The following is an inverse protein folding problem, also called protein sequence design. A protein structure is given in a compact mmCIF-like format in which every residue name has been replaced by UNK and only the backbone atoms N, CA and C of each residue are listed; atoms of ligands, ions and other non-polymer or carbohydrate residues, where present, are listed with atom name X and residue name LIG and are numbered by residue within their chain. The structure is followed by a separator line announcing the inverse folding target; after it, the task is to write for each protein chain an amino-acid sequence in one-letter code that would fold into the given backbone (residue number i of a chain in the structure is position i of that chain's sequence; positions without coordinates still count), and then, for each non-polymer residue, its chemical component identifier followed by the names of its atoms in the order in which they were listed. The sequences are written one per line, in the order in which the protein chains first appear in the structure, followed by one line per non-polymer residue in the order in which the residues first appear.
data_IF_847992219274
#
_entry.id   IF_847992219274
#
_cell.length_a   1.000
_cell.length_b   1.000
_cell.length_c   1.000
_cell.angle_alpha   90.00
_cell.angle_beta   90.00
_cell.angle_gamma   90.00
#
_symmetry.space_group_name_H-M   'P 1'
#
loop_
_entity.id
_entity.type
_entity.pdbx_description
1 polymer ?
#
# COMPACT_ATOMS: atom_id res chain seq x y z
N UNK A 1 33.78 11.82 21.09
CA UNK A 1 32.78 11.53 20.39
C UNK A 1 33.15 11.26 18.36
N UNK A 2 33.40 10.15 18.00
CA UNK A 2 34.10 9.71 16.92
C UNK A 2 32.81 9.83 15.93
N UNK A 3 32.69 10.73 14.75
CA UNK A 3 31.44 10.63 13.87
C UNK A 3 31.75 9.58 13.31
N UNK A 4 31.45 8.98 12.91
CA UNK A 4 31.81 7.33 11.81
C UNK A 4 30.48 7.72 10.75
N UNK A 5 31.40 8.56 9.99
CA UNK A 5 31.03 8.77 8.51
C UNK A 5 30.64 7.12 7.78
N UNK A 6 29.17 7.19 7.58
CA UNK A 6 28.66 6.03 6.97
C UNK A 6 29.16 6.22 5.56
N UNK A 7 28.86 4.92 5.28
CA UNK A 7 29.58 4.46 3.49
C UNK A 7 28.44 5.99 2.98
N UNK A 8 27.25 6.48 2.67
CA UNK A 8 26.66 7.07 2.37
C UNK A 8 27.72 8.90 1.79
N UNK A 9 28.65 8.62 2.89
CA UNK A 9 29.45 10.12 3.02
C UNK A 9 30.63 10.26 1.89
N UNK A 10 31.25 8.74 1.40
CA UNK A 10 31.86 8.44 0.31
C UNK A 10 31.50 8.69 -0.83
N UNK A 11 30.41 8.46 -1.33
CA UNK A 11 29.71 8.77 -2.97
C UNK A 11 29.73 9.97 -3.70
N UNK A 12 29.43 11.37 -2.44
CA UNK A 12 28.99 12.43 -3.05
C UNK A 12 30.80 13.21 -3.48
N UNK A 13 31.62 12.71 -2.89
CA UNK A 13 33.36 12.94 -3.16
C UNK A 13 34.19 12.71 -4.88
N UNK A 14 33.40 12.24 -5.65
CA UNK A 14 34.28 11.58 -6.36
C UNK A 14 33.55 12.37 -8.05
N UNK A 15 33.47 13.54 -8.51
CA UNK A 15 33.31 14.22 -9.67
C UNK A 15 33.99 15.58 -9.58
N UNK A 16 35.51 15.02 -10.15
CA UNK A 16 35.79 15.94 -11.05
C UNK A 16 37.84 16.22 -11.07
N UNK A 17 38.45 15.08 -11.75
CA UNK A 17 39.67 15.86 -12.38
C UNK A 17 40.22 14.35 -12.90
N UNK A 18 40.13 14.61 -14.64
CA UNK A 18 40.92 14.68 -15.63
C UNK A 18 41.75 13.56 -15.35
N UNK A 19 41.90 12.94 -16.63
CA UNK A 19 43.07 12.30 -17.28
C UNK A 19 44.30 12.89 -17.11
N UNK A 20 45.49 12.09 -17.44
CA UNK A 20 46.96 11.87 -17.87
C UNK A 20 47.87 10.61 -17.73
N UNK A 21 48.12 10.04 -18.12
CA UNK A 21 49.49 9.74 -18.13
C UNK A 21 49.99 8.03 -18.20
N UNK A 22 49.92 7.10 -19.05
CA UNK A 22 50.77 6.16 -19.23
C UNK A 22 52.27 6.05 -18.68
N UNK A 23 52.35 5.01 -18.31
CA UNK A 23 53.80 3.90 -18.27
C UNK A 23 54.14 3.44 -17.18
N UNK A 24 54.48 1.82 -17.53
CA UNK A 24 55.80 1.63 -16.71
C UNK A 24 56.06 0.69 -15.86
N UNK A 25 56.12 -0.76 -15.91
CA UNK A 25 56.56 -1.82 -15.56
C UNK A 25 56.85 -2.04 -14.10
N UNK A 26 56.93 -3.39 -13.63
CA UNK A 26 57.43 -4.25 -13.33
C UNK A 26 57.92 -4.56 -12.00
N UNK A 27 57.49 -5.72 -11.49
CA UNK A 27 58.54 -6.69 -10.38
C UNK A 27 58.20 -6.58 -8.86
N UNK A 28 58.13 -7.89 -8.35
CA UNK A 28 58.11 -7.93 -6.80
C UNK A 28 57.22 -8.20 -5.99
N UNK A 29 57.45 -9.61 -6.11
CA UNK A 29 57.33 -10.93 -4.93
C UNK A 29 56.86 -10.39 -3.51
N UNK A 30 55.72 -11.13 -3.12
CA UNK A 30 55.53 -11.84 -1.53
C UNK A 30 55.32 -10.54 -0.41
N UNK A 31 53.79 -10.89 -0.05
CA UNK A 31 53.45 -10.35 1.04
C UNK A 31 51.75 -11.06 1.09
N UNK A 32 52.20 -12.17 1.77
CA UNK A 32 50.75 -12.92 2.36
C UNK A 32 50.03 -12.04 3.42
N UNK A 33 49.08 -11.26 2.80
CA UNK A 33 48.46 -10.42 3.92
C UNK A 33 47.15 -11.12 3.30
N UNK A 34 46.79 -11.77 4.76
CA UNK A 34 45.23 -12.80 4.62
C UNK A 34 44.03 -11.40 4.70
N UNK A 35 43.80 -11.31 3.57
CA UNK A 35 42.19 -11.27 2.92
C UNK A 35 41.22 -11.79 4.33
N UNK A 36 41.15 -11.33 5.35
CA UNK A 36 40.32 -11.26 6.64
C UNK A 36 38.89 -11.10 6.06
N UNK A 37 38.44 -12.01 5.19
CA UNK A 37 37.46 -12.39 5.02
C UNK A 37 36.38 -11.85 6.09
N UNK A 38 35.78 -11.06 5.88
CA UNK A 38 34.59 -10.81 6.59
C UNK A 38 33.56 -11.47 6.38
N UNK A 39 33.36 -12.72 6.80
CA UNK A 39 31.94 -13.38 6.69
C UNK A 39 30.80 -12.23 6.33
N UNK A 40 30.54 -11.91 5.21
CA UNK A 40 29.77 -10.99 5.06
C UNK A 40 27.79 -12.02 4.44
N UNK A 41 27.47 -11.58 6.14
CA UNK A 41 25.51 -11.71 5.30
C UNK A 41 25.36 -10.26 4.45
N UNK A 42 24.22 -10.70 4.05
CA UNK A 42 23.69 -9.57 3.36
C UNK A 42 24.07 -7.97 3.04
N UNK A 43 24.13 -7.28 1.99
CA UNK A 43 24.83 -5.77 2.43
C UNK A 43 22.91 -5.09 2.93
N UNK A 44 21.96 -6.02 2.53
CA UNK A 44 20.78 -5.21 2.82
C UNK A 44 19.45 -6.72 2.93
N UNK A 45 19.01 -6.03 4.28
CA UNK A 45 17.58 -7.22 4.79
C UNK A 45 16.16 -6.15 3.82
N UNK A 46 15.39 -6.77 3.70
CA UNK A 46 14.08 -6.29 3.37
C UNK A 46 13.43 -7.33 4.26
N UNK A 47 12.51 -6.35 4.53
CA UNK A 47 11.81 -6.75 5.56
C UNK A 47 9.86 -6.46 5.30
N UNK A 48 9.25 -7.68 4.78
CA UNK A 48 7.86 -7.46 4.86
C UNK A 48 6.93 -7.80 5.43
N UNK A 49 6.34 -7.28 5.95
CA UNK A 49 5.20 -7.62 7.46
C UNK A 49 4.28 -6.53 7.82
N UNK A 50 3.88 -6.38 9.14
CA UNK A 50 2.54 -5.86 9.29
C UNK A 50 3.15 -4.91 10.66
N UNK A 51 2.93 -4.35 11.47
CA UNK A 51 3.55 -3.07 12.13
C UNK A 51 3.21 -3.93 13.76
N UNK A 52 2.66 -4.53 13.76
CA UNK A 52 2.23 -5.35 15.52
C UNK A 52 3.41 -6.22 15.38
N UNK A 53 3.31 -7.48 14.46
CA UNK A 53 4.59 -8.17 14.60
C UNK A 53 5.89 -7.77 14.28
N UNK A 54 5.68 -6.40 13.29
CA UNK A 54 7.29 -5.75 13.27
C UNK A 54 7.87 -5.07 14.78
N UNK A 55 6.88 -5.06 15.20
CA UNK A 55 7.48 -4.14 16.87
C UNK A 55 8.62 -5.41 17.60
N UNK A 56 8.08 -6.74 17.39
CA UNK A 56 8.75 -7.93 18.09
C UNK A 56 10.54 -8.41 17.28
N UNK A 57 9.39 -8.59 15.75
CA UNK A 57 11.30 -8.35 14.95
C UNK A 57 12.20 -7.63 14.89
N UNK A 58 11.84 -6.00 15.22
CA UNK A 58 12.55 -5.45 15.04
C UNK A 58 13.13 -5.37 16.40
N UNK A 59 12.63 -5.71 17.41
CA UNK A 59 13.50 -5.97 18.90
C UNK A 59 14.30 -6.77 19.19
N UNK A 60 13.83 -7.91 18.48
CA UNK A 60 14.89 -9.37 17.99
C UNK A 60 16.03 -9.05 17.31
N UNK A 61 16.15 -8.32 16.06
CA UNK A 61 16.61 -7.74 14.99
C UNK A 61 18.22 -6.95 15.87
N UNK A 62 17.55 -5.61 16.26
CA UNK A 62 18.41 -4.67 17.26
C UNK A 62 18.86 -5.32 18.49
N UNK A 63 18.47 -6.94 18.81
CA UNK A 63 19.21 -7.39 20.42
C UNK A 63 20.52 -8.20 19.25
N UNK A 64 20.02 -8.35 18.27
CA UNK A 64 20.84 -9.62 17.23
C UNK A 64 22.08 -8.69 16.80
N UNK A 65 22.05 -7.76 15.84
CA UNK A 65 22.49 -6.91 15.70
C UNK A 65 22.93 -5.65 16.02
N UNK A 66 24.37 -4.95 15.90
CA UNK A 66 24.64 -3.74 15.80
C UNK A 66 23.65 -2.52 14.95
N UNK A 67 22.64 -3.08 13.96
CA UNK A 67 22.21 -2.12 13.17
C UNK A 67 23.43 -1.44 12.15
N UNK A 68 24.24 -2.53 11.38
CA UNK A 68 24.90 -2.22 10.96
C UNK A 68 24.58 -2.20 9.03
N UNK A 69 23.80 -3.13 9.19
CA UNK A 69 23.05 -3.52 7.72
C UNK A 69 22.04 -2.69 7.65
N UNK A 70 21.77 -2.21 6.02
CA UNK A 70 20.51 -1.62 5.65
C UNK A 70 19.63 -2.21 5.83
N UNK A 71 18.13 -1.57 5.78
CA UNK A 71 17.09 -2.45 5.80
C UNK A 71 16.25 -1.44 5.25
N UNK A 72 15.25 -2.20 4.04
CA UNK A 72 14.60 -1.70 3.29
C UNK A 72 13.06 -2.36 3.72
N UNK A 73 12.03 -1.65 3.81
CA UNK A 73 10.80 -1.62 4.17
C UNK A 73 9.91 -1.16 3.34
N UNK A 74 8.44 -2.21 2.74
CA UNK A 74 7.30 -1.60 2.16
C UNK A 74 6.38 -1.33 3.20
N UNK A 75 4.82 -0.77 2.55
CA UNK A 75 3.96 0.06 3.25
C UNK A 75 3.09 -1.00 4.44
N UNK A 76 3.68 -2.02 4.67
CA UNK A 76 2.95 -2.77 5.53
C UNK A 76 3.58 -2.59 6.68
N UNK A 77 4.62 -2.29 6.87
CA UNK A 77 5.28 -1.39 8.02
C UNK A 77 5.65 -0.09 8.19
N UNK A 78 4.64 0.63 7.43
CA UNK A 78 4.90 2.20 7.69
C UNK A 78 4.24 2.68 8.78
N UNK A 79 4.82 2.65 9.78
CA UNK A 79 3.87 2.90 10.95
C UNK A 79 4.70 4.07 11.86
N UNK A 80 4.53 5.25 12.04
CA UNK A 80 5.49 6.45 12.74
C UNK A 80 5.49 5.73 14.33
N UNK A 81 4.96 5.01 14.62
CA UNK A 81 4.93 4.51 16.15
C UNK A 81 6.26 3.91 16.42
N UNK A 82 6.47 2.85 15.33
CA UNK A 82 6.91 1.76 15.70
C UNK A 82 8.54 1.58 15.75
N UNK A 83 8.94 3.15 15.87
CA UNK A 83 10.77 3.04 16.70
C UNK A 83 10.56 3.78 17.71
N UNK A 84 9.01 4.67 17.99
CA UNK A 84 8.93 4.26 19.84
C UNK A 84 8.43 2.99 20.04
N UNK A 85 7.80 1.89 19.80
CA UNK A 85 7.38 0.74 20.23
C UNK A 85 8.89 0.08 20.28
N UNK A 86 9.44 -0.26 19.04
CA UNK A 86 10.74 -0.94 18.95
C UNK A 86 11.79 0.04 20.61
N UNK A 87 11.69 0.83 20.72
CA UNK A 87 12.66 1.59 21.51
C UNK A 87 14.49 1.79 20.48
N UNK A 88 14.02 1.89 19.34
CA UNK A 88 15.16 2.69 18.61
C UNK A 88 14.74 3.51 17.81
N UNK A 89 16.03 4.43 17.01
CA UNK A 89 15.10 5.16 16.23
C UNK A 89 15.47 4.77 14.89
N UNK A 90 15.78 3.29 14.68
CA UNK A 90 15.66 2.79 13.21
C UNK A 90 15.87 3.52 12.11
N UNK A 91 17.38 4.29 12.42
CA UNK A 91 17.93 4.73 11.35
C UNK A 91 18.58 4.06 10.11
N UNK A 92 18.72 3.08 9.87
CA UNK A 92 18.97 2.70 9.13
C UNK A 92 17.97 1.61 8.68
N UNK A 93 16.84 2.10 8.22
CA UNK A 93 15.63 1.81 7.51
C UNK A 93 15.54 2.64 6.96
N UNK A 94 15.00 2.49 5.53
CA UNK A 94 14.28 3.28 4.27
C UNK A 94 13.16 2.28 4.11
N UNK A 95 11.85 3.01 3.87
CA UNK A 95 11.00 2.52 3.67
C UNK A 95 10.88 2.88 2.22
N UNK A 96 9.39 2.35 1.57
CA UNK A 96 9.01 2.44 0.57
C UNK A 96 7.33 2.24 0.59
N UNK A 97 6.43 2.67 0.24
CA UNK A 97 4.74 3.04 0.24
C UNK A 97 4.22 3.95 -1.09
N UNK A 98 3.22 2.93 -1.42
CA UNK A 98 2.12 4.02 -2.17
C UNK A 98 1.96 5.35 -1.37
N UNK A 99 2.34 6.28 -2.33
CA UNK A 99 1.58 7.55 -1.82
C UNK A 99 -0.23 7.99 -2.23
N UNK A 100 0.32 8.98 -1.57
CA UNK A 100 -1.57 9.85 -2.00
C UNK A 100 -0.59 10.81 -3.14
N UNK A 101 -1.30 10.54 -4.78
CA UNK A 101 -0.32 11.04 -5.49
C UNK A 101 -1.62 11.94 -6.22
N UNK A 102 -3.03 11.42 -5.74
CA UNK A 102 -3.96 12.35 -6.49
C UNK A 102 -3.70 13.99 -6.17
N UNK A 103 -5.32 14.19 -7.64
CA UNK A 103 -4.85 15.69 -7.53
C UNK A 103 -5.49 16.67 -6.95
N UNK A 104 -6.82 15.63 -5.85
CA UNK A 104 -7.55 16.20 -4.65
C UNK A 104 -6.98 15.84 -3.31
N UNK A 105 -5.94 15.25 -3.24
CA UNK A 105 -4.86 15.15 -1.79
C UNK A 105 -5.09 16.20 -0.35
N UNK A 106 -5.14 17.54 -1.30
CA UNK A 106 -4.82 18.74 -0.21
C UNK A 106 -6.54 18.79 0.29
N UNK A 107 -7.61 18.11 -0.11
CA UNK A 107 -8.96 18.87 -0.31
C UNK A 107 -9.13 17.75 0.84
N UNK A 108 -8.70 15.91 1.02
CA UNK A 108 -9.12 15.15 1.11
C UNK A 108 -8.09 15.29 2.78
N UNK A 109 -6.99 15.53 2.92
CA UNK A 109 -6.06 16.07 3.99
C UNK A 109 -6.75 16.99 4.87
N UNK A 110 -7.17 17.96 4.31
CA UNK A 110 -8.13 19.31 5.28
C UNK A 110 -9.59 18.53 5.60
N UNK A 111 -10.06 17.78 5.07
CA UNK A 111 -11.21 17.02 5.86
C UNK A 111 -10.72 16.15 6.32
N UNK A 112 -9.83 14.91 6.64
CA UNK A 112 -9.47 14.46 7.59
C UNK A 112 -8.89 14.71 8.77
N UNK A 113 -8.15 15.97 8.82
CA UNK A 113 -7.76 16.91 9.53
C UNK A 113 -9.01 17.14 10.37
N UNK A 114 -10.07 18.43 9.68
CA UNK A 114 -10.84 18.56 10.13
C UNK A 114 -11.74 17.95 11.10
N UNK A 115 -12.08 16.55 10.45
CA UNK A 115 -12.62 15.49 11.24
C UNK A 115 -12.14 15.09 12.42
N UNK A 116 -10.83 14.61 12.37
CA UNK A 116 -10.30 13.80 13.44
C UNK A 116 -9.08 14.04 14.21
N UNK A 117 -8.80 15.93 13.77
CA UNK A 117 -7.28 16.40 14.51
C UNK A 117 -5.83 15.46 14.36
N UNK A 118 -5.91 14.75 13.33
CA UNK A 118 -4.78 14.21 12.95
C UNK A 118 -4.21 13.80 11.64
N UNK A 119 -3.23 13.92 11.00
CA UNK A 119 -2.55 13.77 10.05
C UNK A 119 -2.85 12.08 9.18
N UNK A 120 -3.32 12.38 7.62
CA UNK A 120 -3.24 10.93 7.12
C UNK A 120 -2.77 10.32 7.26
N UNK A 121 -2.42 8.84 7.40
CA UNK A 121 -1.55 7.96 7.14
C UNK A 121 -1.53 6.82 6.18
N UNK A 122 -0.63 5.85 6.01
CA UNK A 122 -0.69 5.01 4.80
C UNK A 122 -1.82 4.45 4.85
N UNK A 123 -2.48 4.45 3.39
CA UNK A 123 -3.68 4.37 2.70
C UNK A 123 -5.08 4.97 3.24
N UNK A 124 -4.90 5.63 3.70
CA UNK A 124 -6.12 6.25 4.33
C UNK A 124 -6.78 7.10 3.09
N UNK A 125 -5.95 8.27 2.55
CA UNK A 125 -6.62 8.28 0.90
C UNK A 125 -7.33 7.33 0.03
N UNK A 126 -6.58 6.24 0.05
CA UNK A 126 -6.95 4.89 -0.60
C UNK A 126 -8.45 4.80 0.18
N UNK A 127 -8.51 4.63 1.50
CA UNK A 127 -9.93 4.08 1.85
C UNK A 127 -10.81 4.58 1.59
N UNK A 128 -10.83 6.11 1.39
CA UNK A 128 -12.05 7.68 1.36
C UNK A 128 -11.94 7.09 0.35
N UNK A 129 -11.24 7.26 -1.12
CA UNK A 129 -11.32 6.88 -2.56
C UNK A 129 -12.19 5.87 -2.71
N UNK A 130 -12.29 4.50 -2.05
CA UNK A 130 -12.69 3.23 -2.22
C UNK A 130 -14.43 3.54 -1.76
N UNK A 131 -14.30 4.23 -0.84
CA UNK A 131 -15.63 4.29 0.07
C UNK A 131 -16.67 5.09 -0.79
N UNK A 132 -15.97 6.31 -1.34
CA UNK A 132 -16.26 7.52 -2.21
C UNK A 132 -16.67 6.77 -3.52
N UNK A 133 -16.27 6.13 -4.42
CA UNK A 133 -15.79 5.46 -5.54
C UNK A 133 -17.42 4.57 -5.63
N UNK A 134 -17.51 3.85 -4.57
CA UNK A 134 -18.40 2.65 -4.46
C UNK A 134 -19.90 3.73 -3.94
N UNK A 135 -20.00 4.28 -2.94
CA UNK A 135 -21.23 5.68 -2.71
C UNK A 135 -21.88 5.44 -4.33
N UNK A 136 -20.82 6.98 -5.04
CA UNK A 136 -21.26 7.49 -6.05
C UNK A 136 -21.19 6.24 -7.32
N UNK A 137 -21.19 4.88 -7.03
CA UNK A 137 -21.71 3.97 -8.19
C UNK A 137 -22.34 3.50 -7.91
N UNK A 138 -23.24 3.35 -7.01
CA UNK A 138 -24.34 3.12 -6.26
C UNK A 138 -25.53 4.29 -6.33
N UNK A 139 -25.61 5.50 -6.05
CA UNK A 139 -26.23 6.14 -6.84
C UNK A 139 -26.70 6.67 -7.74
N UNK A 140 -25.65 6.40 -8.79
CA UNK A 140 -25.19 5.82 -10.09
C UNK A 140 -26.58 4.79 -10.69
N UNK A 141 -26.22 4.01 -10.15
CA UNK A 141 -26.97 2.56 -10.38
C UNK A 141 -28.52 3.01 -9.75
N UNK A 142 -29.18 3.90 -8.39
CA UNK A 142 -29.87 3.89 -8.34
C UNK A 142 -31.22 3.00 -7.14
N UNK A 143 -30.02 2.19 -7.48
CA UNK A 143 -30.31 0.94 -6.40
C UNK A 143 -29.30 0.11 -5.68
N UNK A 144 -29.89 -0.17 -4.55
CA UNK A 144 -28.77 -1.12 -3.74
C UNK A 144 -28.39 -2.35 -4.46
N UNK A 145 -27.52 -2.63 -5.54
CA UNK A 145 -27.51 -4.13 -6.41
C UNK A 145 -26.12 -4.11 -6.41
N UNK A 146 -25.40 -5.34 -6.36
CA UNK A 146 -24.28 -4.83 -6.97
C UNK A 146 -23.54 -5.16 -8.30
N UNK A 147 -24.34 -5.98 -8.80
CA UNK A 147 -24.32 -5.83 -10.66
C UNK A 147 -24.39 -4.65 -11.24
N UNK A 148 -25.89 -3.90 -10.98
CA UNK A 148 -25.58 -2.14 -11.23
C UNK A 148 -24.71 -1.63 -10.68
N UNK A 149 -24.19 -1.50 -9.34
CA UNK A 149 -23.01 -0.72 -9.28
C UNK A 149 -21.64 -1.14 -9.65
N UNK A 150 -21.18 -2.25 -9.52
CA UNK A 150 -19.86 -2.53 -10.71
C UNK A 150 -20.28 -1.85 -11.95
N UNK A 151 -21.19 -1.67 -12.46
CA UNK A 151 -21.67 -1.59 -13.98
C UNK A 151 -21.28 0.20 -14.19
N UNK A 152 -21.22 0.49 -12.91
CA UNK A 152 -21.22 1.75 -12.77
C UNK A 152 -19.93 2.71 -12.32
N UNK A 153 -19.31 1.80 -12.08
CA UNK A 153 -17.58 2.19 -11.16
C UNK A 153 -16.81 2.80 -12.04
N UNK A 154 -16.75 1.85 -13.22
CA UNK A 154 -15.37 2.74 -14.66
C UNK A 154 -16.45 4.34 -15.08
N UNK A 155 -17.79 4.29 -15.39
CA UNK A 155 -18.55 5.40 -15.47
C UNK A 155 -18.46 6.70 -14.70
N UNK A 156 -18.23 6.19 -13.23
CA UNK A 156 -17.87 7.41 -12.24
C UNK A 156 -16.74 7.82 -11.98
N UNK A 157 -15.53 7.01 -12.47
CA UNK A 157 -14.08 7.38 -12.14
C UNK A 157 -13.11 7.11 -13.39
N UNK A 158 -13.60 6.81 -14.36
CA UNK A 158 -12.71 7.15 -15.73
C UNK A 158 -13.12 8.11 -16.19
N UNK A 159 -11.62 8.95 -17.40
CA UNK A 159 -12.24 10.02 -17.74
C UNK A 159 -13.48 9.92 -18.67
N UNK A 160 -14.28 10.90 -18.50
CA UNK A 160 -15.42 11.53 -19.12
C UNK A 160 -16.08 12.21 -18.14
N UNK A 161 -17.48 12.77 -18.60
CA UNK A 161 -18.04 14.09 -17.70
C UNK A 161 -17.27 14.76 -16.81
N UNK A 162 -17.71 15.68 -16.00
CA UNK A 162 -17.41 16.60 -14.68
C UNK A 162 -16.32 15.96 -14.06
N UNK A 163 -15.48 16.89 -13.79
CA UNK A 163 -14.29 16.02 -12.65
C UNK A 163 -14.59 16.63 -11.62
N UNK A 164 -14.83 16.16 -10.41
CA UNK A 164 -15.09 16.26 -9.13
C UNK A 164 -14.35 15.77 -7.65
N UNK A 165 -13.90 16.17 -6.65
CA UNK A 165 -13.03 15.39 -5.91
C UNK A 165 -13.61 15.59 -4.46
N UNK A 166 -12.65 14.78 -3.01
CA UNK A 166 -13.22 14.88 -1.85
C UNK A 166 -13.82 16.05 -1.87
N UNK A 167 -13.47 17.37 -2.00
CA UNK A 167 -14.02 18.52 -1.50
C UNK A 167 -14.99 19.00 -2.53
N UNK A 168 -15.92 18.46 -3.37
CA UNK A 168 -16.87 18.63 -4.00
C UNK A 168 -18.24 17.12 -4.09
N UNK A 169 -17.61 16.57 -2.95
CA UNK A 169 -17.90 14.95 -3.07
C UNK A 169 -19.32 15.58 -2.96
N UNK A 170 -20.40 16.01 -2.19
CA UNK A 170 -21.48 16.42 -2.15
C UNK A 170 -22.09 16.94 -3.80
N UNK A 171 -21.36 17.48 -4.44
CA UNK A 171 -21.38 18.09 -5.67
C UNK A 171 -21.63 16.80 -7.08
N UNK A 172 -20.61 16.43 -6.34
CA UNK A 172 -20.42 14.98 -7.21
C UNK A 172 -21.84 13.85 -7.09
N UNK A 173 -22.17 13.50 -6.05
CA UNK A 173 -23.27 12.87 -5.10
C UNK A 173 -24.88 13.65 -6.42
N UNK A 174 -25.22 15.00 -6.45
CA UNK A 174 -25.79 15.57 -6.92
C UNK A 174 -25.91 15.48 -8.60
N UNK A 175 -24.70 15.34 -8.92
CA UNK A 175 -24.62 15.31 -10.21
C UNK A 175 -24.88 13.95 -10.88
N UNK A 176 -24.27 12.99 -10.50
CA UNK A 176 -24.45 11.52 -10.41
C UNK A 176 -25.98 11.11 -10.16
N UNK A 177 -26.59 11.60 -9.05
CA UNK A 177 -28.45 11.25 -8.90
C UNK A 177 -29.47 11.78 -10.00
N UNK A 178 -28.67 13.09 -10.92
CA UNK A 178 -29.28 13.70 -12.03
C UNK A 178 -28.75 12.61 -12.73
N UNK A 179 -28.05 11.68 -13.28
CA UNK A 179 -27.55 11.23 -14.31
C UNK A 179 -26.35 11.98 -15.38
N UNK A 180 -25.70 12.80 -14.61
CA UNK A 180 -24.83 13.42 -15.33
C UNK A 180 -23.59 12.26 -14.99
N UNK A 181 -22.81 12.80 -16.61
CA UNK A 181 -21.59 11.50 -16.12
C UNK A 181 -20.60 12.97 -15.97
N UNK A 182 -19.92 11.83 -14.62
CA UNK A 182 -18.41 12.24 -13.98
C UNK A 182 -17.49 11.53 -14.28
N UNK A 183 -16.06 12.45 -13.71
CA UNK A 183 -15.24 11.63 -13.49
C UNK A 183 -14.31 12.20 -12.15
N UNK A 184 -14.37 10.77 -11.17
CA UNK A 184 -14.12 11.35 -10.03
C UNK A 184 -12.39 11.61 -9.65
N UNK A 185 -12.08 12.07 -9.44
CA UNK A 185 -10.61 12.69 -9.45
C UNK A 185 -10.41 12.41 -7.68
N UNK A 186 -9.67 11.76 -7.13
CA UNK A 186 -9.42 11.21 -5.78
C UNK A 186 -8.28 11.73 -5.31
N UNK A 187 -8.11 11.56 -3.97
CA UNK A 187 -6.79 11.90 -3.11
C UNK A 187 -5.76 11.03 -3.24
N UNK A 188 -5.90 9.28 -3.76
CA UNK A 188 -4.75 8.51 -3.62
C UNK A 188 -4.07 8.58 -4.87
N UNK A 189 -5.22 8.95 -6.09
CA UNK A 189 -4.83 8.92 -7.66
C UNK A 189 -6.05 9.24 -8.22
N UNK A 190 -5.98 9.49 -9.52
CA UNK A 190 -7.17 9.82 -10.22
C UNK A 190 -8.22 8.41 -10.63
N UNK A 191 -8.39 7.59 -9.83
CA UNK A 191 -9.00 6.67 -9.48
C UNK A 191 -9.70 6.52 -11.05
N UNK A 192 -8.46 6.17 -11.67
CA UNK A 192 -9.15 5.36 -13.01
C UNK A 192 -8.69 3.93 -13.21
N UNK A 193 -9.69 3.28 -13.27
CA UNK A 193 -9.92 1.36 -13.41
C UNK A 193 -9.21 0.96 -14.25
N UNK A 194 -8.35 0.21 -14.57
CA UNK A 194 -8.31 -0.45 -15.99
C UNK A 194 -8.97 -1.46 -16.08
N UNK A 195 -9.02 -2.62 -16.69
CA UNK A 195 -9.21 -3.86 -17.11
C UNK A 195 -9.21 -4.83 -16.13
N UNK A 196 -8.49 -4.48 -14.92
CA UNK A 196 -8.20 -5.77 -13.96
C UNK A 196 -9.02 -4.52 -12.45
N UNK A 197 -9.63 -3.34 -12.46
CA UNK A 197 -9.79 -3.40 -11.72
C UNK A 197 -8.77 -2.35 -10.79
N UNK A 198 -7.63 -2.24 -11.46
CA UNK A 198 -6.47 -1.49 -10.56
C UNK A 198 -6.61 -0.07 -11.14
N UNK A 199 -5.95 0.72 -10.21
CA UNK A 199 -5.64 2.27 -10.53
C UNK A 199 -4.78 2.04 -11.89
N UNK A 200 -4.89 2.76 -12.94
CA UNK A 200 -4.25 2.94 -13.92
C UNK A 200 -3.14 3.59 -14.15
N UNK A 201 -2.83 4.32 -12.82
CA UNK A 201 -1.88 5.34 -12.35
C UNK A 201 -1.36 4.86 -10.50
N UNK A 202 0.33 5.14 -10.48
CA UNK A 202 0.87 4.97 -9.27
C UNK A 202 1.15 6.01 -8.62
N UNK A 203 1.82 6.38 -7.33
CA UNK A 203 2.64 6.95 -7.17
C UNK A 203 3.58 6.30 -5.85
N UNK A 204 4.97 6.28 -5.86
CA UNK A 204 5.55 5.68 -4.21
C UNK A 204 6.10 6.57 -3.73
N UNK A 205 6.64 6.44 -2.63
CA UNK A 205 6.90 7.62 -1.65
C UNK A 205 8.56 6.86 -0.98
N UNK A 206 9.14 7.15 -1.16
CA UNK A 206 10.73 6.44 -0.23
C UNK A 206 10.59 7.42 0.80
N UNK A 207 11.11 7.04 2.17
CA UNK A 207 10.91 7.69 2.91
C UNK A 207 11.64 6.89 4.08
N UNK A 208 11.94 7.89 5.47
CA UNK A 208 12.21 7.51 6.50
C UNK A 208 12.05 7.71 8.11
N UNK A 209 11.93 7.01 8.53
CA UNK A 209 11.67 7.39 10.40
C UNK A 209 12.22 9.07 11.00
N UNK A 210 11.21 9.25 11.53
CA UNK A 210 11.63 10.55 11.81
C UNK A 210 11.81 10.88 13.12
N UNK A 211 11.90 9.59 13.58
CA UNK A 211 12.32 9.17 15.13
C UNK A 211 11.44 8.78 15.94
N UNK A 212 11.51 8.83 17.42
CA UNK A 212 10.82 7.61 18.55
C UNK A 212 9.36 8.08 18.53
N UNK A 213 9.33 9.23 18.53
CA UNK A 213 8.26 10.14 19.03
C UNK A 213 7.48 11.11 18.01
N UNK A 214 7.97 10.75 16.53
CA UNK A 214 7.32 11.38 15.53
C UNK A 214 6.04 10.58 14.89
N UNK A 215 5.05 11.69 14.46
CA UNK A 215 3.57 11.38 14.57
C UNK A 215 3.32 10.89 12.85
N UNK A 216 4.22 11.13 12.36
CA UNK A 216 4.51 10.94 10.51
C UNK A 216 6.15 10.42 10.65
N UNK A 217 6.29 9.79 9.22
CA UNK A 217 7.74 9.33 8.50
C UNK A 217 7.79 10.22 7.85
N UNK A 218 9.44 10.90 7.34
CA UNK A 218 9.68 11.60 6.89
C UNK A 218 9.86 11.31 5.18
N UNK A 219 9.29 11.79 4.79
CA UNK A 219 9.24 11.97 3.11
C UNK A 219 10.13 12.20 1.93
N UNK A 220 11.06 11.29 1.81
CA UNK A 220 12.75 11.66 0.70
C UNK A 220 12.44 12.64 -0.22
N UNK A 221 11.52 11.48 -1.00
CA UNK A 221 11.13 11.57 -2.74
C UNK A 221 9.81 11.05 -2.80
N UNK A 222 9.24 11.23 -3.98
CA UNK A 222 7.85 10.37 -4.51
C UNK A 222 8.26 10.26 -6.16
N UNK A 223 8.13 8.83 -6.64
CA UNK A 223 7.71 8.68 -7.66
C UNK A 223 6.77 7.86 -8.12
N UNK A 224 6.41 8.94 -9.48
CA UNK A 224 5.09 8.65 -10.17
C UNK A 224 4.86 8.02 -11.50
N UNK A 225 4.10 6.69 -11.80
CA UNK A 225 4.15 5.82 -12.89
C UNK A 225 2.55 6.13 -13.70
N UNK A 226 2.71 6.57 -14.95
CA UNK A 226 1.25 6.70 -15.42
C UNK A 226 1.39 5.72 -16.27
N UNK A 227 0.20 5.12 -16.27
CA UNK A 227 -0.30 3.68 -16.98
C UNK A 227 -1.04 4.37 -18.38
N UNK A 228 -1.32 3.66 -18.82
CA UNK A 228 -2.44 4.11 -19.99
C UNK A 228 -3.78 4.62 -19.35
N UNK A 229 -4.45 5.47 -19.75
CA UNK A 229 -5.55 6.31 -19.25
C UNK A 229 -6.30 5.32 -20.06
N UNK A 230 -7.39 4.70 -19.06
CA UNK A 230 -8.40 3.54 -19.57
C UNK A 230 -9.58 4.34 -20.52
N UNK A 231 -10.11 4.13 -21.28
CA UNK A 231 -11.39 4.98 -21.93
C UNK A 231 -12.48 4.85 -20.98
N UNK A 232 -12.95 5.75 -20.51
CA UNK A 232 -14.32 5.67 -19.88
C UNK A 232 -15.47 4.57 -20.43
N UNK A 233 -15.65 3.91 -19.10
CA UNK A 233 -16.66 2.52 -19.86
C UNK A 233 -17.87 2.57 -18.56
N UNK A 234 -18.90 1.76 -19.39
CA UNK A 234 -20.43 1.97 -18.33
C UNK A 234 -21.44 2.80 -19.02
N UNK A 235 -22.64 2.44 -18.69
CA UNK A 235 -23.63 2.76 -19.42
C UNK A 235 -23.82 4.56 -19.68
N UNK A 236 -24.21 5.19 -20.38
CA UNK A 236 -24.45 6.16 -20.54
C UNK A 236 -25.48 7.26 -19.44
N UNK A 237 -25.40 8.12 -19.37
CA UNK A 237 -26.00 9.33 -18.19
C UNK A 237 -27.67 8.93 -18.63
N UNK A 238 -28.16 8.82 -19.79
CA UNK A 238 -28.86 8.57 -20.02
C UNK A 238 -30.13 7.41 -19.61
N UNK A 239 -28.70 6.30 -19.50
CA UNK A 239 -29.00 4.96 -19.39
C UNK A 239 -29.14 4.18 -17.49
N UNK A 240 -28.87 5.33 -17.05
CA UNK A 240 -28.44 5.77 -15.35
C UNK A 240 -29.66 6.47 -14.89
N UNK A 241 -30.38 5.34 -13.81
CA UNK A 241 -31.85 5.11 -13.31
C UNK A 241 -31.46 6.71 -12.30
N UNK A 242 -30.39 6.45 -11.72
CA UNK A 242 -30.02 7.56 -10.38
C UNK A 242 -30.72 8.12 -9.24
N UNK A 243 -30.55 8.99 -8.91
CA UNK A 243 -31.42 9.30 -7.60
C UNK A 243 -31.09 9.60 -6.21
N UNK A 244 -31.86 10.57 -6.00
CA UNK A 244 -31.79 10.52 -4.45
C UNK A 244 -33.29 10.20 -4.00
N UNK A 245 -33.48 10.12 -2.53
CA UNK A 245 -34.74 10.20 -1.85
C UNK A 245 -34.67 8.40 -1.29
N UNK A 246 -33.52 7.91 -1.40
CA UNK A 246 -33.29 6.34 -0.71
C UNK A 246 -32.41 6.38 0.30
N UNK A 247 -32.42 5.40 0.50
CA UNK A 247 -31.06 4.66 1.20
C UNK A 247 -30.33 4.36 0.62
N UNK A 248 -28.89 4.20 0.94
CA UNK A 248 -27.34 3.85 0.00
C UNK A 248 -26.86 2.56 1.24
N UNK A 249 -26.62 1.38 0.78
CA UNK A 249 -26.04 0.52 1.65
C UNK A 249 -24.59 0.29 1.26
N UNK A 250 -23.50 0.52 2.50
CA UNK A 250 -22.27 -0.22 1.54
C UNK A 250 -21.50 -0.73 2.89
N UNK A 251 -20.57 -1.46 2.58
CA UNK A 251 -19.62 -2.57 4.08
C UNK A 251 -18.78 -1.56 4.37
N UNK A 252 -17.92 -1.75 5.18
CA UNK A 252 -16.65 -1.13 5.37
C UNK A 252 -16.09 -2.75 6.03
N UNK A 253 -15.19 -3.21 5.71
CA UNK A 253 -14.32 -4.43 5.76
C UNK A 253 -12.72 -4.64 6.16
N UNK A 254 -12.66 -4.11 7.38
CA UNK A 254 -11.44 -3.14 7.57
C UNK A 254 -10.50 -3.72 8.94
N UNK A 255 -9.35 -3.92 8.93
CA UNK A 255 -8.84 -4.34 10.58
C UNK A 255 -8.82 -3.68 11.56
N UNK A 256 -9.77 -2.97 12.32
CA UNK A 256 -9.68 -2.67 13.87
C UNK A 256 -8.74 -3.17 14.75
N UNK A 257 -8.65 -4.69 14.63
CA UNK A 257 -7.81 -5.26 15.56
C UNK A 257 -7.13 -6.54 14.54
N UNK A 258 -5.99 -7.05 15.56
CA UNK A 258 -5.20 -8.32 14.60
C UNK A 258 -3.62 -7.01 14.33
N UNK A 259 -3.01 -7.94 13.47
CA UNK A 259 -1.70 -7.51 13.16
C UNK A 259 -1.52 -5.99 12.17
N UNK A 260 -2.68 -5.38 11.82
CA UNK A 260 -2.61 -4.09 10.63
C UNK A 260 -3.92 -3.26 11.64
N UNK A 261 -3.82 -3.46 13.04
CA UNK A 261 -4.56 -2.60 13.70
C UNK A 261 -4.16 -1.01 13.61
N UNK A 262 -3.30 -0.68 13.66
CA UNK A 262 -2.72 0.75 13.81
C UNK A 262 -2.59 1.18 12.91
N UNK A 263 -2.39 0.03 11.73
CA UNK A 263 -2.88 1.14 9.84
C UNK A 263 -4.77 1.04 9.68
N UNK A 264 -5.15 0.24 10.30
CA UNK A 264 -6.77 -0.26 9.94
C UNK A 264 -7.94 0.67 10.41
N UNK A 265 -7.03 1.14 11.35
CA UNK A 265 -8.40 2.28 12.26
C UNK A 265 -8.33 4.00 11.51
N UNK A 266 -6.83 3.98 11.52
CA UNK A 266 -7.12 5.27 10.25
C UNK A 266 -7.27 4.94 8.99
N UNK A 267 -7.63 3.86 8.34
CA UNK A 267 -8.15 3.63 7.27
C UNK A 267 -10.13 3.38 7.39
N UNK A 268 -10.51 2.93 8.76
CA UNK A 268 -11.70 2.71 8.67
C UNK A 268 -12.73 4.29 9.01
N UNK A 269 -11.87 5.15 9.70
CA UNK A 269 -12.44 6.42 9.77
C UNK A 269 -12.30 7.33 8.46
N UNK A 270 -11.20 7.51 7.44
CA UNK A 270 -11.16 7.49 6.09
C UNK A 270 -12.42 7.04 4.97
N UNK A 271 -12.84 5.58 5.25
CA UNK A 271 -13.63 5.10 4.71
C UNK A 271 -15.13 5.62 5.43
N UNK A 272 -15.27 6.08 6.25
CA UNK A 272 -16.40 6.39 7.13
C UNK A 272 -16.68 8.01 6.58
N UNK A 273 -15.94 8.54 6.01
CA UNK A 273 -16.20 10.18 5.92
C UNK A 273 -16.44 10.38 4.66
N UNK A 274 -17.16 9.59 3.82
CA UNK A 274 -17.84 9.92 2.34
C UNK A 274 -19.47 9.92 3.07
N UNK A 275 -19.67 9.10 3.89
CA UNK A 275 -21.12 8.43 4.25
C UNK A 275 -21.33 9.44 5.36
N UNK A 276 -20.39 9.74 6.38
CA UNK A 276 -20.64 11.42 7.32
C UNK A 276 -21.02 12.43 6.22
N UNK A 277 -19.99 12.94 5.21
CA UNK A 277 -20.64 13.84 4.39
C UNK A 277 -21.31 14.45 3.88
N UNK A 278 -22.29 13.01 3.56
CA UNK A 278 -23.66 12.98 3.29
C UNK A 278 -24.76 12.96 4.16
N UNK A 279 -24.28 12.53 5.12
CA UNK A 279 -25.59 12.15 6.12
C UNK A 279 -25.36 13.47 6.95
N UNK A 280 -24.58 14.24 7.05
CA UNK A 280 -24.50 15.74 7.82
C UNK A 280 -25.24 16.74 7.34
N UNK A 281 -25.22 16.61 5.50
CA UNK A 281 -25.93 17.75 4.45
C UNK A 281 -27.45 17.83 4.33
N UNK A 282 -27.63 19.03 3.63
CA UNK A 282 -29.05 18.57 3.39
C UNK A 282 -29.49 17.65 2.04
N UNK A 283 -28.70 16.93 1.58
CA UNK A 283 -29.68 15.91 0.51
C UNK A 283 -30.91 14.77 0.70
N UNK A 284 -31.35 14.74 0.34
CA UNK A 284 -32.79 13.75 0.59
C UNK A 284 -31.53 12.07 0.03
N UNK A 285 -31.01 11.73 0.68
CA UNK A 285 -30.04 10.69 0.38
C UNK A 285 -29.48 10.56 2.12
N UNK A 286 -29.69 9.02 2.31
CA UNK A 286 -28.75 8.61 3.70
C UNK A 286 -28.19 7.47 3.16
N UNK A 287 -26.53 7.64 3.96
CA UNK A 287 -25.55 6.31 3.72
C UNK A 287 -25.39 5.16 5.11
N UNK A 288 -25.92 4.39 4.41
CA UNK A 288 -26.29 3.37 5.71
C UNK A 288 -24.31 2.35 5.26
N UNK A 289 -23.67 2.84 6.35
CA UNK A 289 -22.07 2.37 6.05
C UNK A 289 -21.92 1.23 7.24
N UNK A 290 -21.84 -0.25 7.04
CA UNK A 290 -22.15 -1.00 8.18
C UNK A 290 -20.64 -1.71 7.95
N UNK A 291 -20.18 -2.04 9.36
CA UNK A 291 -18.46 -2.43 9.68
C UNK A 291 -18.49 -3.58 10.49
N UNK A 292 -17.67 -4.37 9.53
CA UNK A 292 -17.15 -5.84 10.61
C UNK A 292 -15.34 -5.72 10.26
N UNK A 293 -14.97 -6.18 11.65
CA UNK A 293 -13.41 -6.07 11.84
C UNK A 293 -13.01 -7.04 11.03
N UNK A 294 -11.95 -7.27 10.48
CA UNK A 294 -11.03 -8.44 10.00
C UNK A 294 -10.36 -9.22 10.58
N UNK A 295 -9.72 -8.33 11.84
CA UNK A 295 -8.76 -9.06 12.71
C UNK A 295 -7.41 -9.41 11.84
N UNK A 296 -6.82 -8.56 11.11
CA UNK A 296 -6.13 -8.97 9.74
C UNK A 296 -5.98 -10.88 9.36
N UNK A 297 -7.02 -11.35 9.99
CA UNK A 297 -7.03 -13.17 10.04
C UNK A 297 -8.01 -13.51 8.55
N UNK A 298 -8.18 -14.30 7.55
CA UNK A 298 -8.74 -14.43 7.05
C UNK A 298 -10.15 -15.02 7.00
N UNK A 299 -9.88 -15.93 8.28
CA UNK A 299 -11.39 -16.91 8.64
C UNK A 299 -12.57 -15.82 9.47
N UNK A 300 -11.99 -14.43 9.61
CA UNK A 300 -12.71 -13.32 10.11
C UNK A 300 -12.80 -12.43 8.98
N UNK A 301 -12.16 -12.09 8.33
CA UNK A 301 -12.27 -11.36 7.06
C UNK A 301 -13.40 -12.04 6.54
N UNK A 302 -13.42 -13.23 5.89
CA UNK A 302 -14.71 -14.49 5.27
C UNK A 302 -15.89 -13.92 5.77
N UNK A 303 -15.95 -14.87 7.66
CA UNK A 303 -17.20 -14.18 8.51
C UNK A 303 -18.01 -12.99 8.14
N UNK A 304 -17.12 -12.07 8.47
CA UNK A 304 -17.36 -10.44 8.13
C UNK A 304 -17.88 -10.13 6.83
N UNK A 305 -17.30 -10.69 5.74
CA UNK A 305 -18.39 -10.49 4.39
C UNK A 305 -19.61 -11.48 4.39
N UNK A 306 -19.09 -12.30 5.20
CA UNK A 306 -21.03 -13.39 5.20
C UNK A 306 -21.68 -12.36 5.47
N UNK A 307 -21.49 -11.84 6.73
CA UNK A 307 -22.32 -10.72 7.87
C UNK A 307 -22.79 -9.74 6.81
N UNK A 308 -21.89 -9.05 6.52
CA UNK A 308 -22.71 -7.91 5.27
C UNK A 308 -22.84 -8.03 4.06
N UNK A 309 -23.22 -9.39 3.40
CA UNK A 309 -23.74 -9.85 2.58
C UNK A 309 -25.10 -10.25 2.99
N UNK A 310 -24.99 -10.66 4.19
CA UNK A 310 -26.30 -11.11 4.84
C UNK A 310 -27.29 -10.20 5.25
N UNK A 311 -26.77 -9.01 5.36
CA UNK A 311 -27.26 -7.75 5.73
C UNK A 311 -27.45 -6.90 4.26
N UNK A 312 -27.27 -7.53 3.26
CA UNK A 312 -27.72 -6.66 1.92
C UNK A 312 -26.87 -6.12 1.61
N UNK A 313 -25.58 -5.82 1.90
CA UNK A 313 -24.44 -5.06 1.30
C UNK A 313 -24.47 -5.22 -0.03
N UNK A 314 -24.36 -4.28 -0.72
CA UNK A 314 -24.27 -4.47 -2.44
C UNK A 314 -23.10 -4.36 -2.67
N UNK A 315 -21.89 -3.23 -2.09
CA UNK A 315 -20.62 -3.27 -2.00
C UNK A 315 -19.68 -3.13 -0.84
N UNK A 316 -18.41 -3.34 -0.61
CA UNK A 316 -17.33 -3.64 0.37
C UNK A 316 -16.39 -2.62 -0.01
N UNK A 317 -16.03 -1.67 0.60
CA UNK A 317 -14.59 -1.35 1.30
C UNK A 317 -13.65 -1.97 2.01
N UNK A 318 -12.64 -2.49 0.91
CA UNK A 318 -11.99 -3.59 2.19
C UNK A 318 -11.51 -4.47 1.01
N UNK A 319 -10.72 -5.39 1.40
CA UNK A 319 -10.40 -5.66 2.91
C UNK A 319 -8.98 -5.60 3.10
N UNK A 320 -7.97 -4.93 3.63
CA UNK A 320 -6.63 -4.43 4.03
C UNK A 320 -5.61 -5.34 3.18
N UNK A 321 -5.17 -6.25 4.51
CA UNK A 321 -4.14 -7.69 3.48
C UNK A 321 -4.50 -8.16 2.90
N UNK A 322 -4.05 -8.26 1.56
CA UNK A 322 -4.08 -8.98 0.53
C UNK A 322 -4.33 -11.41 0.77
N UNK A 323 -3.69 -11.35 1.54
CA UNK A 323 -3.97 -12.88 2.35
C UNK A 323 -5.21 -12.86 3.00
N UNK A 324 -6.13 -11.81 3.45
CA UNK A 324 -7.56 -11.63 3.47
C UNK A 324 -8.24 -11.66 2.46
N UNK A 325 -7.88 -10.59 1.42
CA UNK A 325 -8.71 -10.26 0.15
C UNK A 325 -8.82 -11.26 -0.48
N UNK A 326 -8.27 -11.93 -0.81
CA UNK A 326 -8.23 -12.97 -1.81
C UNK A 326 -9.18 -14.17 -1.52
N UNK A 327 -9.18 -14.80 -0.23
CA UNK A 327 -10.20 -15.55 0.23
C UNK A 327 -11.58 -14.68 0.12
N UNK A 328 -11.63 -13.31 0.94
CA UNK A 328 -13.06 -13.31 1.07
C UNK A 328 -13.83 -12.82 -0.57
N UNK A 329 -12.80 -11.92 -1.50
CA UNK A 329 -13.28 -12.13 -2.59
C UNK A 329 -13.89 -13.34 -2.90
N UNK A 330 -13.16 -14.52 -3.25
CA UNK A 330 -13.10 -16.15 -4.00
C UNK A 330 -14.61 -16.83 -3.20
N UNK A 331 -14.34 -17.01 -1.80
CA UNK A 331 -15.39 -17.47 -1.11
C UNK A 331 -16.90 -16.59 -1.09
N UNK A 332 -16.70 -15.10 -1.00
CA UNK A 332 -18.15 -14.22 -0.01
C UNK A 332 -18.30 -13.62 -1.01
N UNK A 333 -17.75 -12.32 -1.91
CA UNK A 333 -17.76 -11.61 -2.49
C UNK A 333 -18.86 -11.85 -3.76
N UNK A 334 -17.38 -12.39 -4.84
CA UNK A 334 -17.91 -12.77 -6.11
C UNK A 334 -19.32 -13.81 -6.36
N UNK A 335 -18.73 -14.97 -5.19
CA UNK A 335 -20.31 -15.43 -5.64
C UNK A 335 -22.01 -14.90 -5.33
N UNK A 336 -21.43 -13.75 -4.61
CA UNK A 336 -22.84 -13.27 -4.08
C UNK A 336 -23.07 -12.25 -4.48
N UNK A 337 -22.21 -11.89 -5.96
CA UNK A 337 -22.22 -10.38 -6.79
C UNK A 337 -22.06 -9.23 -6.39
N UNK A 338 -21.42 -9.04 -4.72
CA UNK A 338 -21.16 -7.72 -4.53
C UNK A 338 -19.65 -7.75 -5.06
N UNK A 339 -20.01 -6.08 -4.64
CA UNK A 339 -18.97 -5.44 -5.23
C UNK A 339 -17.72 -5.12 -4.26
N UNK A 340 -16.44 -5.38 -4.81
CA UNK A 340 -15.32 -5.68 -3.74
C UNK A 340 -14.71 -4.45 -4.21
N UNK A 341 -13.99 -3.28 -3.18
CA UNK A 341 -12.55 -2.16 -3.85
C UNK A 341 -12.18 -2.19 -2.46
N UNK A 342 -10.55 -2.81 -2.57
CA UNK A 342 -9.61 -2.81 -1.82
C UNK A 342 -8.92 -1.44 -1.29
N UNK A 343 -8.72 -0.78 -0.53
CA UNK A 343 -7.64 0.38 -0.32
C UNK A 343 -6.38 0.04 -0.03
N UNK A 344 -5.80 -1.28 0.12
CA UNK A 344 -4.61 -1.89 0.54
C UNK A 344 -4.17 -2.81 0.21
N UNK A 345 -5.05 -3.54 -0.61
CA UNK A 345 -4.57 -5.22 -0.72
C UNK A 345 -3.97 -4.76 -1.98
N UNK A 346 -2.65 -5.03 -2.09
CA UNK A 346 -1.36 -4.80 -3.47
C UNK A 346 -1.07 -5.73 -3.81
N UNK A 347 -0.92 -7.45 -3.54
CA UNK A 347 -0.77 -8.44 -4.31
C UNK A 347 -0.96 -8.61 -5.46
N UNK A 348 -0.36 -9.34 -6.40
CA UNK A 348 -0.50 -9.61 -7.70
C UNK A 348 -1.53 -10.72 -7.64
N UNK A 349 -1.99 -11.69 -6.71
CA UNK A 349 -3.10 -12.15 -6.55
C UNK A 349 -4.21 -11.69 -6.91
N UNK A 350 -4.59 -10.33 -6.41
CA UNK A 350 -5.61 -9.50 -6.99
C UNK A 350 -6.13 -9.19 -8.02
N UNK A 351 -4.82 -8.71 -8.73
CA UNK A 351 -4.98 -8.28 -9.99
C UNK A 351 -5.47 -9.87 -11.03
N UNK A 352 -5.22 -10.86 -10.46
CA UNK A 352 -4.94 -11.96 -11.46
C UNK A 352 -6.69 -12.66 -10.82
N UNK A 353 -7.23 -12.14 -10.25
CA UNK A 353 -8.82 -12.97 -9.79
C UNK A 353 -9.79 -13.42 -10.86
N UNK A 354 -10.07 -14.04 -11.27
CA UNK A 354 -11.48 -14.25 -11.95
C UNK A 354 -12.63 -14.03 -11.35
N UNK A 355 -12.92 -12.71 -11.20
CA UNK A 355 -13.61 -11.61 -10.79
C UNK A 355 -15.12 -10.99 -11.66
N UNK A 356 -15.09 -11.76 -12.58
CA UNK A 356 -16.47 -11.15 -13.39
C UNK A 356 -16.52 -9.57 -13.08
N UNK A 357 -15.06 -8.86 -13.11
CA UNK A 357 -15.48 -7.56 -12.66
C UNK A 357 -15.91 -7.09 -11.36
N UNK A 358 -15.96 -7.74 -10.63
CA UNK A 358 -16.95 -7.04 -9.54
C UNK A 358 -15.48 -6.74 -8.28
N UNK A 359 -14.39 -7.09 -8.69
CA UNK A 359 -13.29 -6.53 -7.90
C UNK A 359 -12.80 -5.50 -8.34
N UNK A 360 -12.17 -4.33 -7.21
CA UNK A 360 -11.57 -2.82 -8.14
C UNK A 360 -10.50 -2.81 -6.47
N UNK A 361 -9.51 -1.78 -6.67
CA UNK A 361 -8.58 -1.56 -5.67
C UNK A 361 -8.23 0.14 -5.60
N UNK A 362 -8.42 0.63 -5.15
CA UNK A 362 -7.59 1.93 -5.53
C UNK A 362 -6.23 2.09 -5.02
N UNK A 363 -5.78 1.20 -4.46
CA UNK A 363 -4.09 0.61 -3.80
C UNK A 363 -3.82 0.20 -5.06
N UNK A 364 -2.21 0.44 -5.49
CA UNK A 364 -1.59 0.37 -6.78
C UNK A 364 -1.15 -1.45 -6.50
N UNK A 365 -0.58 -1.89 -7.57
CA UNK A 365 -0.29 -3.23 -7.46
C UNK A 365 1.29 -3.79 -7.14
N UNK A 366 1.78 -4.66 -6.45
CA UNK A 366 3.06 -4.80 -5.97
C UNK A 366 4.12 -4.75 -7.46
N UNK A 367 3.69 -4.95 -8.17
CA UNK A 367 4.38 -5.03 -9.54
C UNK A 367 5.02 -3.93 -9.55
N UNK A 368 4.79 -3.06 -9.31
CA UNK A 368 5.33 -1.36 -9.58
C UNK A 368 6.35 -1.25 -8.50
N UNK A 369 5.69 -1.87 -6.95
CA UNK A 369 6.37 -1.65 -5.60
C UNK A 369 7.56 -2.20 -5.37
N UNK A 370 7.67 -3.34 -5.80
CA UNK A 370 8.76 -4.32 -5.60
C UNK A 370 9.96 -4.15 -6.71
N UNK A 371 9.48 -3.11 -7.82
CA UNK A 371 10.71 -2.63 -9.26
C UNK A 371 11.25 -1.25 -8.29
N UNK A 372 10.22 -0.15 -7.43
CA UNK A 372 10.81 0.62 -6.54
C UNK A 372 11.72 0.23 -5.66
N UNK A 373 11.57 -0.95 -4.76
CA UNK A 373 11.95 -1.34 -3.88
C UNK A 373 13.75 -1.95 -4.31
N UNK A 374 13.56 -2.76 -5.59
CA UNK A 374 15.20 -3.34 -6.48
C UNK A 374 15.85 -2.06 -6.47
N UNK A 375 14.93 -0.95 -7.02
CA UNK A 375 15.70 0.95 -7.69
C UNK A 375 16.15 0.86 -6.07
N UNK A 376 15.90 1.29 -5.30
CA UNK A 376 15.90 1.75 -3.77
C UNK A 376 16.83 1.10 -3.35
N UNK A 377 17.39 -0.42 -3.32
CA UNK A 377 17.85 -1.20 -2.92
C UNK A 377 19.61 -0.84 -3.75
N UNK A 378 19.48 -1.04 -4.92
CA UNK A 378 20.92 -0.89 -5.72
C UNK A 378 21.24 0.52 -5.51
N UNK A 379 20.48 1.55 -6.54
CA UNK A 379 20.47 2.73 -6.39
C UNK A 379 20.56 3.91 -5.53
N UNK A 380 20.13 3.87 -4.21
CA UNK A 380 20.05 4.60 -3.23
C UNK A 380 20.62 3.68 -2.12
N UNK A 381 20.51 2.52 -1.88
CA UNK A 381 21.34 2.26 -0.66
C UNK A 381 23.14 1.30 -1.46
N UNK A 382 23.02 1.00 -2.34
CA UNK A 382 24.09 0.66 -2.96
C UNK A 382 24.41 -0.83 -2.73
N UNK A 383 23.12 -1.93 -2.29
CA UNK A 383 23.35 -2.68 -1.86
C UNK A 383 23.88 -3.86 -3.16
N UNK A 384 24.10 -5.08 -2.98
CA UNK A 384 24.63 -6.02 -4.60
C UNK A 384 24.65 -7.17 -4.27
N UNK A 385 23.88 -7.42 -2.44
CA UNK A 385 23.36 -8.58 -1.89
C UNK A 385 21.92 -8.43 -1.22
N UNK A 386 20.97 -8.96 -0.78
CA UNK A 386 20.43 -8.53 -0.23
C UNK A 386 19.66 -10.31 0.34
N UNK A 387 18.81 -10.39 1.38
CA UNK A 387 18.04 -11.06 1.92
C UNK A 387 16.64 -11.10 2.60
N UNK A 388 15.68 -11.25 2.40
CA UNK A 388 14.28 -11.26 2.34
C UNK A 388 13.91 -12.10 3.42
N UNK A 389 12.78 -11.46 4.47
CA UNK A 389 12.15 -11.63 5.64
C UNK A 389 10.76 -11.05 5.00
N UNK A 390 9.71 -11.91 5.21
CA UNK A 390 8.53 -12.00 4.65
C UNK A 390 7.07 -12.43 5.65
N UNK A 391 6.14 -11.77 5.96
CA UNK A 391 5.16 -12.51 6.14
C UNK A 391 4.37 -13.49 5.43
N UNK A 392 4.05 -14.62 6.08
CA UNK A 392 4.01 -16.38 5.16
C UNK A 392 2.20 -15.88 4.62
N UNK A 393 2.32 -15.31 4.10
CA UNK A 393 0.78 -14.86 2.82
C UNK A 393 0.94 -13.86 1.56
N UNK A 394 0.01 -13.90 0.91
CA UNK A 394 -0.29 -13.54 -0.45
C UNK A 394 0.98 -12.34 -0.78
N UNK A 395 0.82 -11.54 0.46
CA UNK A 395 1.32 -9.88 -0.14
C UNK A 395 2.79 -10.57 0.47
N UNK A 396 3.13 -10.96 1.49
CA UNK A 396 4.81 -11.01 1.62
C UNK A 396 5.54 -11.77 0.89
N UNK A 397 4.92 -12.84 0.49
CA UNK A 397 5.52 -13.51 -0.42
C UNK A 397 5.82 -13.00 -1.47
N UNK A 398 4.42 -12.46 -3.10
CA UNK A 398 4.57 -12.35 -4.02
C UNK A 398 5.85 -10.90 -4.36
N UNK A 399 5.61 -10.07 -3.24
CA UNK A 399 6.19 -8.27 -2.85
C UNK A 399 7.93 -9.03 -2.55
N UNK A 400 8.28 -10.06 -2.11
CA UNK A 400 9.28 -10.50 -1.48
C UNK A 400 9.96 -11.50 -3.46
N UNK A 401 9.15 -11.91 -3.33
CA UNK A 401 9.17 -12.74 -5.04
C UNK A 401 9.76 -11.80 -6.20
N UNK A 402 8.86 -10.55 -6.13
CA UNK A 402 8.47 -9.51 -7.40
C UNK A 402 10.22 -8.70 -6.72
N UNK A 403 10.28 -8.09 -5.98
CA UNK A 403 11.77 -7.72 -5.30
C UNK A 403 12.77 -8.26 -5.98
N UNK A 404 13.07 -9.67 -5.08
CA UNK A 404 14.15 -10.29 -5.43
C UNK A 404 14.58 -10.49 -7.22
N UNK A 405 13.61 -11.06 -7.85
CA UNK A 405 13.44 -11.05 -9.37
C UNK A 405 13.99 -9.89 -10.16
N UNK A 406 13.41 -8.85 -9.82
CA UNK A 406 13.18 -7.59 -10.31
C UNK A 406 15.23 -6.96 -9.70
N UNK A 407 15.93 -7.14 -8.95
CA UNK A 407 17.02 -6.72 -7.88
C UNK A 407 17.79 -7.57 -9.38
N UNK A 408 17.40 -8.69 -9.22
CA UNK A 408 18.67 -10.17 -9.60
C UNK A 408 18.77 -9.79 -11.30
N UNK A 409 17.30 -9.36 -11.98
CA UNK A 409 17.41 -9.27 -13.45
C UNK A 409 17.92 -8.09 -13.56
N UNK A 410 17.41 -6.68 -13.11
CA UNK A 410 17.50 -5.45 -13.44
C UNK A 410 18.46 -4.83 -12.93
N UNK A 411 19.15 -5.07 -11.88
CA UNK A 411 19.77 -4.38 -10.97
C UNK A 411 21.07 -4.89 -10.96
N UNK A 412 21.58 -6.69 -11.33
CA UNK A 412 22.79 -7.17 -10.93
C UNK A 412 22.61 -7.28 -9.51
N UNK A 413 22.07 -7.35 -9.06
CA UNK A 413 22.33 -8.02 -6.83
C UNK A 413 21.98 -9.60 -7.22
N UNK A 414 22.03 -9.66 -6.31
CA UNK A 414 21.92 -11.43 -5.30
C UNK A 414 21.42 -11.41 -4.38
N UNK A 415 19.93 -12.23 -4.22
CA UNK A 415 19.33 -12.70 -2.65
C UNK A 415 19.89 -13.93 -2.39
N UNK A 416 20.21 -13.79 -1.54
CA UNK A 416 20.82 -14.76 -0.80
C UNK A 416 19.78 -15.87 -0.48
N UNK A 417 18.84 -15.34 0.09
CA UNK A 417 17.46 -16.24 0.88
C UNK A 417 15.85 -14.94 0.92
N UNK A 418 15.15 -16.07 1.19
CA UNK A 418 13.73 -15.31 1.24
C UNK A 418 13.12 -16.28 2.13
N UNK A 419 12.79 -15.92 3.42
CA UNK A 419 12.79 -16.36 4.58
C UNK A 419 11.48 -16.09 5.34
N UNK A 420 10.35 -17.07 5.14
CA UNK A 420 8.61 -16.45 5.48
C UNK A 420 9.35 -16.51 7.52
N UNK A 421 7.93 -15.88 7.98
CA UNK A 421 7.74 -15.71 9.25
C UNK A 421 5.75 -15.55 9.17
N UNK A 422 5.58 -15.84 10.58
CA UNK A 422 4.28 -15.83 10.86
C UNK A 422 3.76 -14.59 11.52
N UNK A 423 2.82 -13.97 11.80
CA UNK A 423 2.25 -13.04 12.47
C UNK A 423 2.00 -13.74 14.09
N UNK A 424 2.46 -12.95 15.08
CA UNK A 424 1.90 -13.16 16.32
C UNK A 424 2.83 -13.91 17.15
N UNK A 425 4.07 -14.09 16.45
CA UNK A 425 5.26 -15.01 16.81
C UNK A 425 5.56 -14.08 18.30
N UNK A 426 5.94 -15.21 19.39
CA UNK A 426 6.31 -14.25 20.41
C UNK A 426 8.35 -13.93 20.42
N UNK A 427 8.72 -14.64 19.07
CA UNK A 427 10.33 -14.21 18.91
C UNK A 427 10.47 -14.29 17.58
N UNK A 428 11.28 -13.96 16.83
CA UNK A 428 11.72 -13.68 15.42
C UNK A 428 13.41 -13.69 15.38
N UNK A 429 13.94 -14.26 16.37
CA UNK A 429 15.49 -14.35 16.28
C UNK A 429 15.86 -15.99 15.40
N UNK A 430 15.32 -16.84 15.42
CA UNK A 430 15.96 -17.76 14.19
C UNK A 430 15.66 -17.31 12.62
N UNK A 431 14.22 -16.44 12.18
CA UNK A 431 14.72 -16.08 10.80
C UNK A 431 15.36 -15.13 10.53
N UNK A 432 15.68 -14.27 11.97
CA UNK A 432 16.81 -13.36 11.67
C UNK A 432 18.17 -13.80 11.79
N UNK A 433 18.70 -14.72 12.61
CA UNK A 433 19.64 -15.29 12.94
C UNK A 433 20.06 -15.51 11.03
N UNK A 434 19.12 -16.44 10.64
CA UNK A 434 18.87 -16.81 9.58
C UNK A 434 19.25 -15.79 8.22
N UNK A 435 18.61 -15.07 8.24
CA UNK A 435 19.03 -14.13 7.54
C UNK A 435 20.02 -13.31 7.15
N UNK A 436 20.44 -13.24 8.71
CA UNK A 436 22.01 -12.46 8.94
C UNK A 436 23.38 -13.18 8.21
N UNK A 437 23.08 -14.70 8.56
CA UNK A 437 23.78 -15.69 8.41
C UNK A 437 23.68 -16.31 6.58
N UNK A 438 22.50 -15.68 6.00
CA UNK A 438 22.74 -16.11 4.69
C UNK A 438 24.19 -15.67 3.48
N UNK A 439 24.30 -16.38 2.61
CA UNK A 439 25.73 -15.92 2.02
C UNK A 439 26.99 -16.46 2.61
N UNK A 440 27.06 -16.76 3.69
CA UNK A 440 28.31 -17.90 4.59
C UNK A 440 28.45 -19.21 3.77
#
# INVERSE_FOLDING_TARGET
MSYRKRRRDVLKTVGAAGAIGLAGCAGGDGGDGGDGGSGGGPDLLTVIGYPESGIQLFRDYYAASDGEEDILIPDGLQDPSLPGQVGNAMENVTGTAPAAGGPNQSAFESLYQDAYDETPGVFTSQSYDSAAALILANVAAGENNGTAIRDQLRRIANPGGTSYGPGEFLDAVEAVANGEDINYQGASSAVNFDQNGDPASAAYSIWEFAGQSADSVDVQETQSFEGANPDGAGPSADESPGGLGREVSVGILLPETGDLASTGQPMIRAAELPAQQINESDLDLTVNAQFEDTNTSPDQGVSGAESLVSSGVPAVCGTASSGVNVPVCQETLIPNEVVGCSPSSTALSVTNLEDDDYIFRTAPSDQLQGRVMAQVASERLGASTAATLYVNNDYGQQLSERFSGVFEDEFDGEVYDQISFNIGESSYSNVIEQALSSGN
#
